data_IF_744279433204
#
_entry.id   IF_744279433204
#
_cell.length_a   1.000
_cell.length_b   1.000
_cell.length_c   1.000
_cell.angle_alpha   90.00
_cell.angle_beta   90.00
_cell.angle_gamma   90.00
#
_symmetry.space_group_name_H-M   'P 1'
#
loop_
_entity.id
_entity.type
_entity.pdbx_description
1 polymer ?
#
# COMPACT_ATOMS: atom_id res chain seq x y z
N UNK A 1 21.90 -10.92 2.51
CA UNK A 1 21.64 -12.28 2.69
C UNK A 1 22.13 -12.29 3.96
N UNK A 2 21.67 -11.89 5.20
CA UNK A 2 22.26 -12.15 6.77
C UNK A 2 22.03 -13.29 6.73
N UNK A 3 23.34 -13.76 7.55
CA UNK A 3 23.02 -15.58 8.35
C UNK A 3 22.52 -15.69 9.62
N UNK A 4 21.85 -14.40 10.35
CA UNK A 4 21.40 -14.66 11.25
C UNK A 4 19.89 -14.63 11.43
N UNK A 5 19.64 -15.62 10.70
CA UNK A 5 17.97 -15.55 10.58
C UNK A 5 17.37 -16.21 12.39
N UNK A 6 16.97 -15.73 12.59
CA UNK A 6 15.96 -15.78 13.99
C UNK A 6 14.48 -16.67 12.68
N UNK A 7 13.67 -17.71 13.31
CA UNK A 7 13.01 -18.29 12.67
C UNK A 7 11.67 -17.36 12.59
N UNK A 8 11.06 -17.19 11.36
CA UNK A 8 10.16 -16.09 11.42
C UNK A 8 9.42 -16.28 12.31
N UNK A 9 8.63 -15.12 13.10
CA UNK A 9 7.14 -14.74 13.12
C UNK A 9 6.34 -15.63 12.31
N UNK A 10 5.04 -15.67 12.45
CA UNK A 10 3.99 -16.17 11.35
C UNK A 10 4.01 -14.76 10.09
N UNK A 11 4.16 -15.31 9.10
CA UNK A 11 3.96 -14.30 7.76
C UNK A 11 4.90 -13.85 6.82
N UNK A 12 4.87 -12.88 6.11
CA UNK A 12 5.73 -12.44 4.75
C UNK A 12 7.13 -11.51 6.11
N UNK A 13 7.59 -11.92 5.95
CA UNK A 13 9.17 -10.86 6.17
C UNK A 13 10.16 -10.30 5.32
N UNK A 14 9.34 -8.86 5.45
CA UNK A 14 10.01 -8.67 3.97
C UNK A 14 12.10 -8.53 4.13
N UNK A 15 12.33 -8.37 5.64
CA UNK A 15 14.14 -8.52 5.77
C UNK A 15 14.39 -9.68 5.36
N UNK A 16 13.55 -10.94 5.37
CA UNK A 16 14.09 -11.90 4.78
C UNK A 16 13.23 -12.87 3.80
N UNK A 17 12.84 -12.79 3.07
CA UNK A 17 12.59 -12.92 1.46
C UNK A 17 13.12 -14.57 1.47
N UNK A 18 12.25 -15.80 1.40
CA UNK A 18 13.06 -17.01 1.32
C UNK A 18 12.23 -17.76 0.31
N UNK A 19 12.51 -17.71 -0.89
CA UNK A 19 11.97 -18.65 -2.36
C UNK A 19 11.70 -19.64 -2.50
N UNK A 20 11.16 -20.44 -3.13
CA UNK A 20 11.31 -21.80 -3.25
C UNK A 20 10.38 -22.23 -4.75
N UNK A 21 10.70 -23.20 -5.18
CA UNK A 21 10.33 -23.31 -6.80
C UNK A 21 9.67 -22.34 -7.61
N UNK A 22 11.02 -21.82 -7.68
CA UNK A 22 10.92 -20.64 -8.60
C UNK A 22 10.88 -20.99 -10.17
N UNK A 23 10.04 -21.09 -10.95
CA UNK A 23 9.81 -21.31 -12.40
C UNK A 23 9.89 -19.77 -12.82
N UNK A 24 10.77 -19.59 -14.52
CA UNK A 24 10.24 -18.17 -14.49
C UNK A 24 10.72 -18.50 -16.13
N UNK A 25 9.96 -17.97 -17.22
CA UNK A 25 9.99 -18.00 -18.40
C UNK A 25 10.26 -16.33 -19.52
N UNK A 26 11.39 -15.58 -19.36
CA UNK A 26 11.31 -14.35 -19.83
C UNK A 26 11.89 -14.73 -21.37
N UNK A 27 11.01 -14.11 -22.18
CA UNK A 27 11.50 -13.89 -23.51
C UNK A 27 12.82 -13.27 -24.21
N UNK A 28 13.04 -11.96 -23.56
CA UNK A 28 14.08 -11.51 -24.38
C UNK A 28 14.07 -10.23 -22.95
N UNK A 29 15.73 -10.25 -22.20
CA UNK A 29 16.60 -9.41 -21.32
C UNK A 29 17.45 -8.78 -22.37
N UNK A 30 17.01 -7.84 -22.51
CA UNK A 30 18.20 -6.93 -23.26
C UNK A 30 18.64 -5.96 -22.09
N UNK A 31 20.12 -5.72 -21.66
CA UNK A 31 20.41 -4.84 -20.52
C UNK A 31 21.48 -4.20 -21.45
N UNK A 32 21.07 -2.94 -21.76
CA UNK A 32 23.09 -2.50 -21.88
C UNK A 32 22.93 -0.25 -21.13
N UNK A 33 23.76 -0.71 -19.82
CA UNK A 33 23.45 0.38 -19.18
C UNK A 33 22.41 0.86 -18.93
N UNK A 34 21.48 2.07 -19.32
CA UNK A 34 20.06 2.52 -19.12
C UNK A 34 18.79 1.77 -19.58
N UNK A 35 19.18 0.75 -20.56
CA UNK A 35 18.62 0.41 -21.52
C UNK A 35 18.27 -0.87 -21.14
N UNK A 36 16.77 -1.48 -20.57
CA UNK A 36 16.02 -2.81 -20.47
C UNK A 36 15.66 -2.75 -21.06
N UNK A 37 14.81 -3.93 -21.58
CA UNK A 37 13.78 -4.60 -22.71
C UNK A 37 13.71 -6.25 -21.62
N UNK A 38 12.50 -6.35 -21.05
CA UNK A 38 12.24 -7.45 -20.58
C UNK A 38 10.60 -8.11 -20.80
N UNK A 39 10.67 -8.49 -21.43
CA UNK A 39 9.08 -9.68 -21.28
C UNK A 39 9.19 -10.51 -20.29
N UNK A 40 8.03 -10.27 -19.60
CA UNK A 40 8.18 -11.72 -18.36
C UNK A 40 6.74 -12.15 -18.97
N UNK A 41 6.83 -14.05 -19.53
CA UNK A 41 5.77 -14.50 -19.87
C UNK A 41 5.10 -14.82 -18.67
N UNK A 42 5.91 -16.11 -17.73
CA UNK A 42 5.50 -17.01 -16.70
C UNK A 42 6.43 -16.33 -15.75
N UNK A 43 6.12 -16.30 -13.98
CA UNK A 43 6.83 -16.18 -13.32
C UNK A 43 5.92 -16.99 -11.77
N UNK A 44 6.65 -18.13 -11.46
CA UNK A 44 6.18 -18.61 -10.29
C UNK A 44 6.81 -18.77 -9.43
N UNK A 45 6.38 -18.44 -7.89
CA UNK A 45 7.56 -18.75 -6.76
C UNK A 45 6.42 -18.76 -5.74
N UNK A 46 7.18 -19.44 -4.82
CA UNK A 46 6.79 -20.06 -3.06
C UNK A 46 7.27 -18.75 -2.43
N UNK A 47 6.84 -18.40 -1.24
CA UNK A 47 7.36 -17.94 -0.28
C UNK A 47 7.26 -18.64 0.95
N UNK A 48 8.32 -18.47 1.09
CA UNK A 48 8.20 -19.50 2.94
C UNK A 48 6.96 -19.23 3.63
N UNK A 49 6.42 -18.26 3.58
CA UNK A 49 5.41 -18.30 4.19
C UNK A 49 3.88 -18.51 4.19
N UNK A 50 3.69 -19.14 2.83
CA UNK A 50 2.91 -19.82 2.28
C UNK A 50 2.57 -19.03 1.26
N UNK A 51 3.22 -17.58 1.12
CA UNK A 51 2.45 -16.89 -0.03
C UNK A 51 2.87 -17.66 -1.62
N UNK A 52 2.35 -17.69 -2.17
CA UNK A 52 2.72 -18.13 -4.13
C UNK A 52 2.11 -17.13 -5.24
N UNK A 53 3.25 -16.33 -5.56
CA UNK A 53 3.17 -15.69 -6.75
C UNK A 53 2.60 -16.94 -8.05
N UNK A 54 1.41 -16.97 -8.56
CA UNK A 54 0.79 -17.79 -9.72
C UNK A 54 1.48 -17.35 -10.76
N UNK A 55 1.19 -16.20 -11.40
CA UNK A 55 2.01 -15.50 -12.62
C UNK A 55 2.47 -14.23 -11.83
N UNK A 56 3.17 -13.80 -12.65
CA UNK A 56 4.02 -12.19 -13.13
C UNK A 56 4.42 -12.28 -14.30
N UNK A 57 3.33 -11.28 -15.45
CA UNK A 57 3.52 -10.89 -16.51
C UNK A 57 3.64 -9.68 -16.86
N UNK A 58 4.33 -9.29 -18.09
CA UNK A 58 4.06 -7.29 -18.36
C UNK A 58 5.74 -7.72 -18.71
N UNK A 59 5.37 -6.50 -19.25
CA UNK A 59 6.74 -5.85 -19.96
C UNK A 59 7.06 -4.75 -19.03
N UNK A 60 8.32 -4.66 -19.23
CA UNK A 60 9.34 -3.45 -18.42
C UNK A 60 10.36 -3.19 -19.58
N UNK A 61 9.88 -1.97 -19.71
CA UNK A 61 11.25 -1.51 -20.52
C UNK A 61 11.91 -0.21 -19.93
N UNK A 62 13.05 0.29 -20.22
CA UNK A 62 13.88 1.24 -20.04
C UNK A 62 14.58 1.92 -20.81
N UNK A 63 14.93 3.06 -21.21
CA UNK A 63 15.76 3.35 -22.46
C UNK A 63 16.46 4.71 -21.56
N UNK A 64 17.14 5.86 -22.19
CA UNK A 64 17.65 6.56 -21.91
C UNK A 64 17.02 8.05 -21.24
N UNK A 65 15.85 7.87 -21.29
CA UNK A 65 14.46 8.82 -21.18
C UNK A 65 13.64 8.56 -20.30
N UNK A 66 13.20 7.01 -20.22
CA UNK A 66 12.56 6.66 -19.16
C UNK A 66 12.37 5.52 -18.64
N UNK A 67 11.36 4.98 -17.62
CA UNK A 67 11.36 3.78 -17.63
C UNK A 67 9.88 3.49 -17.92
N UNK A 68 9.19 2.31 -18.57
CA UNK A 68 7.86 2.34 -19.24
C UNK A 68 7.38 0.54 -18.58
N UNK A 69 6.47 0.64 -17.70
CA UNK A 69 5.83 -0.24 -17.45
C UNK A 69 4.19 -0.26 -18.00
N UNK A 70 4.25 -0.95 -19.19
CA UNK A 70 2.55 -0.34 -20.10
C UNK A 70 1.18 -1.34 -19.17
N UNK A 71 1.94 -2.54 -18.64
CA UNK A 71 1.06 -3.48 -17.96
C UNK A 71 1.69 -4.40 -17.55
N UNK A 72 1.65 -4.23 -15.80
CA UNK A 72 2.40 -5.90 -15.34
C UNK A 72 1.35 -6.27 -14.50
N UNK A 73 1.32 -7.13 -14.94
CA UNK A 73 0.25 -8.32 -13.52
C UNK A 73 1.01 -9.37 -13.02
N UNK A 74 0.55 -9.39 -11.50
CA UNK A 74 1.05 -10.13 -10.63
C UNK A 74 -0.30 -10.56 -10.40
N UNK A 75 -0.35 -12.31 -10.02
CA UNK A 75 -1.47 -12.71 -9.71
C UNK A 75 -0.85 -13.98 -8.55
N UNK A 76 -1.65 -14.38 -7.69
CA UNK A 76 -1.48 -15.26 -6.62
C UNK A 76 -2.76 -15.85 -6.62
N UNK A 77 -3.20 -16.66 -6.03
CA UNK A 77 -4.40 -17.95 -6.10
C UNK A 77 -5.43 -16.92 -5.57
N UNK A 78 -5.21 -16.08 -4.59
CA UNK A 78 -6.66 -15.03 -3.94
C UNK A 78 -6.13 -13.69 -4.39
N UNK A 79 -5.20 -13.06 -5.28
CA UNK A 79 -5.14 -12.33 -5.27
C UNK A 79 -4.89 -11.18 -7.21
N UNK A 80 -5.26 -10.18 -7.22
CA UNK A 80 -4.32 -9.83 -8.73
C UNK A 80 -4.05 -8.73 -8.44
N UNK A 81 -2.86 -7.59 -8.80
CA UNK A 81 -2.70 -6.39 -8.74
C UNK A 81 -1.82 -6.16 -10.10
N UNK A 82 -2.11 -4.94 -10.90
CA UNK A 82 -1.67 -4.19 -11.77
C UNK A 82 -1.29 -3.45 -11.66
N UNK A 83 -0.15 -3.36 -12.67
CA UNK A 83 0.79 -1.62 -12.22
C UNK A 83 0.87 -1.64 -13.80
N UNK A 84 0.57 -0.24 -14.34
CA UNK A 84 0.89 0.79 -15.00
C UNK A 84 1.87 1.88 -14.57
N UNK A 85 2.69 2.50 -15.13
CA UNK A 85 4.04 3.38 -15.20
C UNK A 85 4.47 4.18 -16.37
N UNK A 86 4.51 4.83 -15.90
CA UNK A 86 5.33 5.95 -16.66
C UNK A 86 6.41 7.01 -15.90
N UNK A 87 7.83 6.30 -16.05
CA UNK A 87 8.80 6.79 -15.31
C UNK A 87 10.01 7.74 -15.81
N UNK A 88 9.93 8.91 -16.22
CA UNK A 88 11.26 9.58 -16.75
C UNK A 88 12.38 9.77 -16.38
N UNK A 89 13.59 9.67 -16.16
CA UNK A 89 14.92 9.61 -15.16
C UNK A 89 14.49 10.78 -14.75
N UNK A 90 14.46 11.94 -15.66
CA UNK A 90 14.86 13.02 -14.95
C UNK A 90 13.83 13.72 -13.59
N UNK A 91 13.00 12.77 -13.35
CA UNK A 91 11.95 13.01 -12.49
C UNK A 91 12.20 12.28 -11.16
N UNK A 92 13.08 11.26 -11.05
CA UNK A 92 14.00 10.58 -10.14
C UNK A 92 15.53 11.72 -9.67
N UNK A 93 15.89 12.61 -10.53
CA UNK A 93 16.95 13.68 -10.13
C UNK A 93 16.92 14.91 -8.71
N UNK A 94 18.25 15.42 -8.74
CA UNK A 94 18.43 16.20 -7.37
C UNK A 94 17.25 17.22 -7.66
N UNK A 95 17.36 17.47 -8.99
CA UNK A 95 16.71 18.44 -9.37
C UNK A 95 15.88 18.14 -10.20
N UNK A 96 14.45 17.45 -9.88
CA UNK A 96 13.53 16.97 -10.98
C UNK A 96 12.97 17.71 -12.02
N UNK A 97 13.00 17.24 -13.74
CA UNK A 97 12.23 17.46 -14.50
C UNK A 97 11.24 16.45 -14.86
N UNK A 98 10.01 17.20 -15.33
CA UNK A 98 9.04 15.89 -16.07
C UNK A 98 8.34 15.66 -14.84
N UNK A 99 7.61 14.60 -15.11
CA UNK A 99 6.80 13.72 -14.17
C UNK A 99 6.50 12.53 -14.16
N UNK A 100 6.61 12.23 -13.12
CA UNK A 100 6.07 10.47 -13.45
C UNK A 100 4.45 10.13 -13.03
N UNK A 101 4.29 8.88 -13.97
CA UNK A 101 2.89 8.65 -13.56
C UNK A 101 2.65 7.04 -13.22
N UNK A 102 1.71 6.60 -11.92
CA UNK A 102 1.74 5.15 -11.58
C UNK A 102 0.50 5.30 -11.68
N UNK A 103 -0.33 4.01 -11.78
CA UNK A 103 -1.65 3.56 -11.03
C UNK A 103 -1.45 2.01 -11.07
N UNK A 104 -2.23 2.03 -9.47
CA UNK A 104 -2.26 0.77 -9.21
C UNK A 104 -3.45 0.21 -8.82
N UNK A 105 -3.77 -0.96 -9.31
CA UNK A 105 -5.23 -1.59 -9.56
C UNK A 105 -4.99 -3.28 -8.90
N UNK A 106 -5.36 -2.94 -7.26
CA UNK A 106 -5.24 -4.61 -6.44
C UNK A 106 -6.74 -5.02 -6.20
N UNK A 107 -6.81 -6.52 -6.43
CA UNK A 107 -7.99 -7.51 -5.52
C UNK A 107 -6.83 -8.06 -5.06
N UNK A 108 -7.05 -8.28 -3.52
CA UNK A 108 -6.51 -8.54 -2.32
C UNK A 108 -6.82 -9.82 -1.32
N UNK A 109 -7.03 -10.37 -2.26
CA UNK A 109 -7.78 -11.92 -0.98
C UNK A 109 -7.63 -12.11 0.05
N UNK A 110 -8.28 -12.93 1.31
CA UNK A 110 -8.08 -12.91 3.00
C UNK A 110 -6.62 -13.44 3.26
N UNK A 111 -6.59 -14.52 2.66
CA UNK A 111 -5.35 -15.74 2.88
C UNK A 111 -4.15 -14.51 2.48
N UNK A 112 -3.91 -13.78 1.24
CA UNK A 112 -2.49 -13.40 1.25
C UNK A 112 -2.63 -12.27 2.01
N UNK A 113 -3.56 -11.37 2.63
CA UNK A 113 -3.84 -10.26 2.81
C UNK A 113 -3.29 -10.81 4.67
N UNK A 114 -4.04 -11.68 5.48
CA UNK A 114 -3.57 -12.29 6.19
C UNK A 114 -2.08 -12.94 6.15
N UNK A 115 -1.48 -13.45 5.12
CA UNK A 115 -0.14 -13.79 5.55
C UNK A 115 0.61 -12.65 5.43
N UNK A 116 0.81 -11.40 4.59
CA UNK A 116 1.12 -10.13 4.13
C UNK A 116 0.94 -9.41 5.74
N UNK A 117 0.12 -9.52 6.83
CA UNK A 117 0.10 -9.03 8.06
C UNK A 117 0.90 -9.79 8.46
N UNK A 118 1.19 -11.21 8.64
CA UNK A 118 1.94 -11.59 9.84
C UNK A 118 0.94 -12.47 10.66
N UNK A 119 1.77 -12.04 12.01
CA UNK A 119 1.32 -12.14 13.70
C UNK A 119 -0.42 -11.92 14.03
N UNK A 120 -1.51 -12.37 13.42
CA UNK A 120 -2.44 -11.84 13.85
C UNK A 120 -3.29 -12.32 14.81
N UNK A 121 -4.28 -12.37 15.50
CA UNK A 121 -5.27 -13.20 16.48
C UNK A 121 -5.87 -13.79 16.14
N UNK A 122 -6.20 -15.13 16.10
CA UNK A 122 -6.92 -15.90 14.96
C UNK A 122 -8.13 -16.10 15.10
N UNK A 123 -8.92 -15.86 16.02
CA UNK A 123 -10.26 -15.27 16.15
C UNK A 123 -10.65 -13.79 14.85
N UNK A 124 -9.43 -13.50 15.14
CA UNK A 124 -9.58 -12.03 13.89
C UNK A 124 -9.27 -12.88 12.62
N UNK A 125 -8.41 -13.55 12.57
CA UNK A 125 -7.98 -14.20 10.85
C UNK A 125 -9.68 -15.11 10.52
N UNK A 126 -10.44 -15.46 11.62
CA UNK A 126 -11.21 -16.01 10.97
C UNK A 126 -12.91 -15.15 11.04
N UNK A 127 -13.04 -13.92 11.71
CA UNK A 127 -13.67 -13.13 11.69
C UNK A 127 -13.51 -12.15 10.54
N UNK A 128 -12.53 -12.25 9.87
CA UNK A 128 -12.21 -11.39 8.81
C UNK A 128 -13.31 -11.54 7.48
N UNK A 129 -14.10 -10.56 6.89
CA UNK A 129 -14.66 -10.95 5.76
C UNK A 129 -14.13 -11.75 4.30
N UNK A 130 -14.63 -12.23 3.80
CA UNK A 130 -14.19 -13.34 2.84
C UNK A 130 -13.99 -12.78 1.22
N UNK A 131 -14.62 -11.22 1.35
CA UNK A 131 -14.18 -10.38 0.14
C UNK A 131 -13.30 -10.02 0.10
N UNK A 132 -12.46 -10.02 -1.35
CA UNK A 132 -11.26 -8.94 -1.33
C UNK A 132 -11.21 -7.57 -0.98
N UNK A 133 -9.98 -6.94 -0.57
CA UNK A 133 -9.92 -6.01 -0.21
C UNK A 133 -8.98 -5.15 -1.83
N UNK A 134 -10.64 -4.15 -2.43
CA UNK A 134 -9.99 -3.24 -3.71
C UNK A 134 -8.90 -2.56 -3.25
N UNK A 135 -7.98 -2.05 -4.12
CA UNK A 135 -7.27 -0.66 -4.13
C UNK A 135 -6.86 -0.34 -5.48
N UNK A 136 -7.24 1.11 -5.61
CA UNK A 136 -6.94 1.43 -6.61
C UNK A 136 -6.23 2.57 -6.04
N UNK A 137 -4.41 3.00 -6.27
CA UNK A 137 -4.11 4.21 -6.23
C UNK A 137 -3.16 4.63 -7.32
N UNK A 138 -3.51 6.02 -7.45
CA UNK A 138 -2.72 7.00 -8.39
C UNK A 138 -1.87 7.92 -7.86
N UNK A 139 -0.67 8.19 -8.44
CA UNK A 139 0.29 9.08 -8.55
C UNK A 139 1.08 9.57 -9.64
N UNK A 140 0.90 11.10 -9.62
CA UNK A 140 1.55 11.93 -10.64
C UNK A 140 2.46 12.73 -10.02
N UNK A 141 3.87 13.27 -10.37
CA UNK A 141 4.95 14.17 -10.11
C UNK A 141 6.26 13.59 -10.40
N UNK A 142 6.87 13.95 -9.17
CA UNK A 142 8.58 14.03 -9.41
C UNK A 142 8.64 14.13 -7.74
N UNK A 143 9.84 14.16 -7.62
CA UNK A 143 10.75 14.34 -6.30
C UNK A 143 10.68 15.59 -5.25
N UNK A 144 10.85 16.06 -6.64
CA UNK A 144 9.88 17.93 -5.54
C UNK A 144 8.76 17.93 -5.48
N UNK A 145 7.81 17.25 -6.15
CA UNK A 145 6.25 17.05 -6.22
C UNK A 145 5.66 16.30 -6.51
N UNK A 146 4.72 15.72 -5.44
CA UNK A 146 4.06 14.62 -5.46
C UNK A 146 2.85 14.42 -5.80
N UNK A 147 1.88 14.31 -6.27
CA UNK A 147 0.57 13.89 -5.92
C UNK A 147 -0.43 12.89 -6.15
N UNK A 148 -1.65 12.20 -5.07
CA UNK A 148 -1.95 11.41 -4.98
C UNK A 148 -3.39 11.77 -6.33
N UNK A 149 -3.62 11.14 -7.57
CA UNK A 149 -4.54 11.49 -8.57
C UNK A 149 -5.59 10.46 -7.74
N UNK A 150 -5.43 9.64 -7.63
CA UNK A 150 -6.45 8.14 -7.59
C UNK A 150 -6.06 7.84 -5.98
N UNK A 151 -7.29 7.37 -4.92
CA UNK A 151 -6.49 6.79 -3.81
C UNK A 151 -7.95 6.13 -2.81
N UNK A 152 -8.41 5.07 -3.78
CA UNK A 152 -9.84 4.17 -3.17
C UNK A 152 -9.30 2.84 -2.29
N UNK A 153 -10.32 2.75 -1.77
CA UNK A 153 -9.53 1.37 -0.84
C UNK A 153 -11.25 1.01 -0.17
N UNK A 154 -11.42 -0.32 -0.57
CA UNK A 154 -12.61 -0.88 -0.37
C UNK A 154 -12.59 -2.20 -0.04
N UNK A 155 -13.07 -2.55 1.14
CA UNK A 155 -13.43 -4.29 1.81
C UNK A 155 -14.99 -3.96 1.79
N UNK A 156 -15.70 -4.74 0.49
CA UNK A 156 -17.14 -4.69 0.37
C UNK A 156 -17.65 -5.48 1.91
N UNK A 157 -18.66 -4.62 2.15
CA UNK A 157 -19.53 -4.68 3.01
C UNK A 157 -18.94 -4.11 4.60
N UNK A 158 -17.59 -4.25 4.68
CA UNK A 158 -16.83 -3.16 6.08
C UNK A 158 -16.55 -1.95 5.54
N UNK A 159 -15.93 -1.60 5.13
CA UNK A 159 -15.73 -0.29 4.47
C UNK A 159 -15.27 0.25 3.10
N UNK A 160 -15.47 1.43 2.81
CA UNK A 160 -14.76 2.31 1.32
C UNK A 160 -14.22 3.64 2.45
N UNK A 161 -12.93 4.01 1.76
CA UNK A 161 -12.09 4.99 2.01
C UNK A 161 -11.53 5.93 0.61
N UNK A 162 -11.74 6.76 0.74
CA UNK A 162 -10.95 7.98 -0.41
C UNK A 162 -10.09 8.58 -0.10
N UNK A 163 -8.96 8.37 -0.75
CA UNK A 163 -7.55 9.52 -0.04
C UNK A 163 -7.12 10.35 -1.39
N UNK A 164 -7.26 11.40 -0.54
CA UNK A 164 -6.25 12.88 -2.10
C UNK A 164 -5.10 12.89 -1.44
N UNK A 165 -4.67 13.60 -1.90
CA UNK A 165 -3.05 14.82 -1.29
C UNK A 165 -2.48 15.24 -2.55
N UNK A 166 -1.30 15.85 -1.47
CA UNK A 166 0.09 16.36 -2.13
C UNK A 166 1.15 16.55 -1.81
N UNK A 167 2.48 16.32 -1.66
CA UNK A 167 3.46 16.80 -1.36
C UNK A 167 4.68 17.36 -1.92
N UNK A 168 5.02 18.70 -1.38
CA UNK A 168 6.20 19.24 -1.99
C UNK A 168 7.44 19.08 -1.31
N UNK A 169 8.71 18.97 -1.68
CA UNK A 169 10.11 18.78 -0.96
C UNK A 169 10.37 17.21 -0.76
N UNK A 170 9.23 15.80 -1.10
CA UNK A 170 9.70 15.10 -0.82
C UNK A 170 10.71 14.16 -0.55
N UNK A 171 11.96 14.76 -0.92
CA UNK A 171 13.41 14.03 -0.49
C UNK A 171 13.36 14.90 0.87
N UNK A 172 13.11 16.12 0.95
CA UNK A 172 13.84 17.11 1.76
C UNK A 172 12.59 16.91 3.27
N UNK A 173 13.18 16.19 3.99
CA UNK A 173 12.71 16.53 5.37
C UNK A 173 11.97 17.67 6.29
N UNK A 174 13.72 18.62 6.08
CA UNK A 174 13.24 20.22 6.79
C UNK A 174 12.49 21.00 5.70
N UNK A 175 12.11 20.90 4.46
CA UNK A 175 11.10 21.76 3.90
C UNK A 175 10.30 20.96 3.46
N UNK A 176 9.84 19.77 3.20
CA UNK A 176 8.56 19.25 3.39
C UNK A 176 7.46 19.67 3.57
N UNK A 177 6.73 20.25 2.59
CA UNK A 177 5.56 20.48 2.84
C UNK A 177 4.36 19.63 2.12
N UNK A 178 2.64 19.51 3.04
CA UNK A 178 2.47 18.68 2.30
C UNK A 178 0.60 18.11 3.14
N UNK A 179 0.03 18.12 2.31
CA UNK A 179 -1.64 17.64 2.97
C UNK A 179 -2.21 16.09 2.52
N UNK A 180 -2.84 15.58 3.55
CA UNK A 180 -3.37 14.36 2.92
C UNK A 180 -5.17 14.67 3.27
N UNK A 181 -5.62 14.61 2.52
CA UNK A 181 -7.06 13.91 3.03
C UNK A 181 -7.72 12.83 2.79
N UNK A 182 -8.48 12.65 3.77
CA UNK A 182 -9.00 10.83 4.35
C UNK A 182 -10.66 11.41 4.00
N UNK A 183 -11.23 10.40 3.22
CA UNK A 183 -13.10 9.99 3.33
C UNK A 183 -13.04 8.88 3.65
N UNK A 184 -13.99 8.14 4.93
CA UNK A 184 -13.93 7.03 4.44
C UNK A 184 -15.69 6.90 5.60
N UNK A 185 -16.23 5.82 5.16
CA UNK A 185 -17.80 5.43 5.44
C UNK A 185 -17.53 3.86 5.73
N UNK A 186 -17.94 3.30 7.32
CA UNK A 186 -17.81 2.08 7.53
C UNK A 186 -18.84 1.57 7.88
N UNK A 187 -19.41 0.23 6.89
CA UNK A 187 -20.56 -0.98 6.85
C UNK A 187 -20.48 -1.57 8.25
N UNK A 188 -20.30 -2.65 7.98
CA UNK A 188 -19.98 -3.60 9.11
C UNK A 188 -18.88 -3.67 9.81
N UNK A 189 -17.99 -3.52 10.91
CA UNK A 189 -16.83 -3.83 11.36
C UNK A 189 -16.77 -4.37 12.14
N UNK A 190 -17.56 -5.06 12.99
CA UNK A 190 -17.39 -6.27 14.09
C UNK A 190 -16.34 -7.14 14.15
N UNK A 191 -15.23 -7.34 12.96
CA UNK A 191 -13.99 -8.08 12.72
C UNK A 191 -12.99 -8.03 13.92
N UNK A 192 -13.48 -6.14 13.59
CA UNK A 192 -12.13 -5.57 14.32
C UNK A 192 -12.25 -5.82 15.80
N UNK A 193 -13.42 -6.32 16.23
CA UNK A 193 -13.49 -6.75 17.59
C UNK A 193 -12.52 -7.96 17.83
N UNK A 194 -12.67 -8.70 17.20
CA UNK A 194 -11.75 -9.43 17.29
C UNK A 194 -10.15 -9.78 17.45
N UNK A 195 -9.75 -8.49 17.68
CA UNK A 195 -8.23 -8.07 18.15
C UNK A 195 -8.46 -7.67 19.50
N UNK A 196 -9.41 -7.67 19.85
CA UNK A 196 -9.70 -7.23 21.40
C UNK A 196 -9.90 -9.14 22.46
N UNK A 197 -9.29 -9.00 23.06
CA UNK A 197 -9.52 -10.31 24.18
C UNK A 197 -10.32 -10.38 24.24
N UNK A 198 -10.98 -11.90 24.20
CA UNK A 198 -12.28 -12.13 24.39
C UNK A 198 -13.25 -11.78 25.22
N UNK A 199 -12.94 -11.35 26.29
CA UNK A 199 -13.31 -11.00 28.01
C UNK A 199 -13.62 -9.47 27.51
N UNK A 200 -13.47 -8.98 26.58
CA UNK A 200 -13.86 -7.73 26.29
C UNK A 200 -14.62 -7.54 25.25
N UNK A 201 -14.56 -7.87 24.54
CA UNK A 201 -15.30 -7.79 23.33
C UNK A 201 -16.98 -7.40 23.70
N UNK A 202 -17.55 -8.01 24.19
CA UNK A 202 -19.03 -7.90 24.96
C UNK A 202 -19.14 -6.11 25.42
N UNK A 203 -18.26 -5.77 25.75
CA UNK A 203 -18.25 -4.34 26.29
C UNK A 203 -18.82 -3.17 24.96
N UNK A 204 -17.72 -3.61 23.69
CA UNK A 204 -17.55 -2.87 22.76
C UNK A 204 -19.13 -2.88 21.52
N UNK A 205 -18.96 -2.57 20.58
CA UNK A 205 -19.72 -2.41 19.75
C UNK A 205 -19.58 -1.44 18.78
N UNK A 206 -19.17 -1.36 17.00
CA UNK A 206 -18.88 -0.79 16.31
C UNK A 206 -20.00 -0.62 15.59
N UNK A 207 -20.40 0.56 15.95
CA UNK A 207 -21.78 1.53 14.88
C UNK A 207 -21.28 1.36 13.16
N UNK A 208 -22.25 0.68 12.52
CA UNK A 208 -22.64 0.92 11.22
C UNK A 208 -22.60 2.27 10.70
N UNK A 209 -22.17 2.87 9.91
CA UNK A 209 -22.36 4.18 8.82
C UNK A 209 -21.89 5.42 9.40
N UNK A 210 -20.22 4.91 10.33
CA UNK A 210 -19.59 5.88 10.64
C UNK A 210 -19.09 6.55 9.43
N UNK A 211 -19.17 7.98 9.53
CA UNK A 211 -18.28 8.76 8.40
C UNK A 211 -16.90 9.36 9.08
N UNK A 212 -15.72 8.77 8.30
CA UNK A 212 -14.32 10.07 8.93
C UNK A 212 -14.50 10.53 7.50
N UNK A 213 -14.08 11.97 8.70
CA UNK A 213 -13.10 12.74 7.42
C UNK A 213 -11.77 13.05 8.49
N UNK A 214 -10.84 12.74 7.51
CA UNK A 214 -9.48 13.35 8.07
C UNK A 214 -8.65 14.37 7.14
N UNK A 215 -7.57 15.01 7.49
CA UNK A 215 -6.34 15.91 6.80
C UNK A 215 -5.14 15.67 7.96
N UNK A 216 -4.44 15.40 7.25
CA UNK A 216 -2.81 15.34 7.86
C UNK A 216 -2.09 16.51 6.83
N UNK A 217 -1.32 16.96 7.50
CA UNK A 217 -0.59 18.10 6.87
C UNK A 217 0.80 18.21 7.52
N UNK A 218 1.90 18.52 6.63
CA UNK A 218 3.00 18.42 7.35
C UNK A 218 3.82 19.81 6.75
N UNK A 219 4.58 20.87 7.87
CA UNK A 219 5.09 22.29 7.04
C UNK A 219 5.83 22.59 8.47
N UNK A 220 7.45 22.70 7.89
CA UNK A 220 8.05 23.06 9.09
C UNK A 220 8.30 21.76 10.20
N UNK A 221 8.72 20.71 9.75
CA UNK A 221 8.99 19.78 10.47
C UNK A 221 7.64 19.22 11.75
N UNK A 222 6.66 20.12 11.32
CA UNK A 222 5.43 19.95 12.47
C UNK A 222 4.30 18.82 11.08
N UNK A 223 3.90 17.79 11.92
CA UNK A 223 3.18 17.07 11.29
C UNK A 223 1.66 17.60 12.29
N UNK A 224 0.29 17.61 11.50
CA UNK A 224 -1.09 17.74 12.11
C UNK A 224 -1.65 17.18 11.46
N UNK A 225 -2.56 16.38 13.10
CA UNK A 225 -3.57 15.64 12.02
C UNK A 225 -4.77 16.20 12.65
N UNK A 226 -6.08 16.08 12.04
CA UNK A 226 -7.66 16.44 12.31
C UNK A 226 -8.34 15.17 12.08
N UNK A 227 -8.83 14.52 12.65
CA UNK A 227 -10.12 14.04 12.38
C UNK A 227 -11.47 13.63 13.11
N UNK A 228 -12.39 13.98 12.14
CA UNK A 228 -13.82 14.16 12.82
C UNK A 228 -14.47 12.76 12.27
N UNK A 229 -15.18 12.29 13.22
CA UNK A 229 -15.98 10.45 12.95
C UNK A 229 -17.28 11.01 13.69
N UNK A 230 -18.47 10.94 13.16
CA UNK A 230 -20.21 11.38 12.36
C UNK A 230 -20.45 9.84 12.22
N UNK A 231 -21.41 9.97 13.23
CA UNK A 231 -22.41 8.77 12.92
C UNK A 231 -23.48 9.34 13.78
N UNK A 232 -24.79 9.64 13.02
CA UNK A 232 -26.28 9.83 12.87
C UNK A 232 -26.38 11.37 13.68
N UNK A 233 -26.19 11.40 15.21
CA UNK A 233 -26.41 12.56 15.99
C UNK A 233 -24.83 12.84 16.51
N UNK A 234 -24.04 11.95 16.86
CA UNK A 234 -22.83 11.91 17.33
C UNK A 234 -21.65 12.41 16.83
N UNK A 235 -20.74 13.16 16.87
CA UNK A 235 -19.65 13.60 16.46
C UNK A 235 -18.37 13.56 17.06
N UNK A 236 -17.19 13.12 17.23
CA UNK A 236 -16.33 13.55 17.74
C UNK A 236 -15.23 13.81 17.06
N UNK A 237 -14.12 15.14 17.43
CA UNK A 237 -12.96 15.32 16.90
C UNK A 237 -12.03 15.11 17.65
N UNK A 238 -10.55 14.56 16.84
CA UNK A 238 -9.37 14.21 17.21
C UNK A 238 -8.81 14.93 16.55
N UNK A 239 -7.60 15.59 17.25
CA UNK A 239 -6.30 16.61 17.02
C UNK A 239 -5.34 16.33 17.39
N UNK A 240 -4.15 15.62 16.44
CA UNK A 240 -2.82 15.65 17.37
C UNK A 240 -1.91 16.81 16.25
N UNK A 241 -0.43 16.75 17.31
CA UNK A 241 0.25 17.51 16.82
C UNK A 241 1.73 16.86 17.43
N UNK A 242 2.44 16.99 15.83
CA UNK A 242 4.15 15.99 16.32
C UNK A 242 5.27 16.78 15.80
N UNK A 243 6.29 17.37 16.26
CA UNK A 243 7.50 17.82 15.87
C UNK A 243 8.26 17.38 16.01
N UNK A 244 9.14 16.17 15.62
CA UNK A 244 9.96 15.32 16.12
C UNK A 244 11.83 16.09 16.59
N UNK A 245 12.07 17.60 16.06
CA UNK A 245 12.63 18.35 16.56
C UNK A 245 12.51 19.15 18.10
N UNK A 246 11.74 18.96 18.50
CA UNK A 246 10.87 19.58 19.67
C UNK A 246 11.37 18.53 20.70
N UNK A 247 11.62 17.26 20.45
CA UNK A 247 11.58 16.07 21.21
C UNK A 247 12.90 15.67 21.47
N UNK A 248 14.11 16.58 21.17
CA UNK A 248 15.53 16.36 21.00
C UNK A 248 15.59 17.10 22.25
#
# INVERSE_FOLDING_TARGET
>A
YDGNYAAPEQGLDFSHISLTNLNTSIDSILYQGKEINAHIKEFFVEERSGLKVSALAGNVRSDHEQIDVPDLLLQTPNSEVRLTATIPWSSLEDHPQGSMKALLNASLGKEDLLIAAGSLPEDFKKAYPDKPLAITAGVEGNLSSIRITQGDIMLPGAFQMNVTGSMESVTDSIRRTGEIQLKARSGNLDFLLAMLPASQRDQFAIPAGIQLKGEATVANQEYRTELVLTQDKGKVGLTARYNPVKLA
#
